data_IF_406773181603
#
_entry.id   IF_406773181603
#
_cell.length_a   1.000
_cell.length_b   1.000
_cell.length_c   1.000
_cell.angle_alpha   90.00
_cell.angle_beta   90.00
_cell.angle_gamma   90.00
#
_symmetry.space_group_name_H-M   'P 1'
#
loop_
_entity.id
_entity.type
_entity.pdbx_description
1 polymer ?
#
# COMPACT_ATOMS: atom_id res chain seq x y z
N UNK A 1 -36.79 82.19 -66.32
CA UNK A 1 -38.17 82.73 -65.90
C UNK A 1 -38.55 81.85 -64.62
N UNK A 2 -38.62 81.95 -63.36
CA UNK A 2 -39.83 81.58 -62.83
C UNK A 2 -39.12 82.50 -61.02
N UNK A 3 -39.62 83.30 -60.46
CA UNK A 3 -39.62 84.28 -59.70
C UNK A 3 -39.51 84.07 -58.28
N UNK A 4 -38.34 84.71 -57.77
CA UNK A 4 -38.05 84.67 -56.29
C UNK A 4 -39.35 85.06 -55.12
N UNK A 5 -39.50 84.94 -54.04
CA UNK A 5 -39.97 85.39 -52.89
C UNK A 5 -38.76 85.57 -52.20
N UNK A 6 -38.22 86.78 -52.10
CA UNK A 6 -37.17 87.01 -50.71
C UNK A 6 -38.21 87.07 -49.44
N UNK A 7 -37.40 87.17 -48.14
CA UNK A 7 -37.66 87.50 -46.89
C UNK A 7 -36.59 88.32 -46.54
N UNK A 8 -37.13 89.82 -45.99
CA UNK A 8 -35.52 90.92 -45.80
C UNK A 8 -34.78 90.79 -44.82
N UNK A 9 -33.56 91.21 -44.51
CA UNK A 9 -32.05 90.82 -43.84
C UNK A 9 -32.18 92.40 -43.38
N UNK A 10 -31.37 92.08 -42.31
CA UNK A 10 -30.40 92.97 -41.30
C UNK A 10 -31.18 92.64 -39.93
N UNK A 11 -30.45 92.83 -38.81
CA UNK A 11 -29.32 93.22 -38.35
C UNK A 11 -27.79 92.88 -37.73
N UNK A 12 -26.70 93.93 -38.47
CA UNK A 12 -25.51 93.32 -37.92
C UNK A 12 -24.94 93.47 -36.44
N UNK A 13 -23.92 92.04 -35.98
CA UNK A 13 -23.22 93.33 -34.99
C UNK A 13 -21.86 92.37 -35.46
N UNK A 14 -20.80 93.36 -36.16
CA UNK A 14 -19.09 93.20 -36.87
C UNK A 14 -18.57 92.47 -35.90
N UNK A 15 -17.76 91.69 -35.80
CA UNK A 15 -16.14 91.04 -34.80
C UNK A 15 -15.48 90.62 -35.01
N UNK A 16 -14.93 90.56 -35.73
CA UNK A 16 -13.47 90.06 -36.44
C UNK A 16 -12.87 88.67 -35.55
N UNK A 17 -13.48 87.63 -35.83
CA UNK A 17 -12.82 86.45 -35.47
C UNK A 17 -11.52 85.77 -36.87
N UNK A 18 -10.60 86.25 -36.27
CA UNK A 18 -9.21 86.03 -37.14
C UNK A 18 -9.44 84.55 -37.54
N UNK A 19 -9.32 84.41 -38.88
CA UNK A 19 -9.18 82.53 -39.36
C UNK A 19 -7.81 81.94 -38.77
N UNK A 20 -7.06 82.68 -37.94
CA UNK A 20 -5.59 82.39 -37.63
C UNK A 20 -6.06 81.85 -36.34
N UNK A 21 -7.27 82.12 -35.11
CA UNK A 21 -7.57 81.01 -33.86
C UNK A 21 -8.28 79.85 -34.28
N UNK A 22 -9.16 79.69 -35.81
CA UNK A 22 -9.87 78.51 -36.32
C UNK A 22 -8.89 77.34 -36.26
N UNK A 23 -7.07 77.55 -37.19
CA UNK A 23 -6.11 76.90 -37.42
C UNK A 23 -5.33 76.52 -35.90
N UNK A 24 -5.49 77.07 -34.72
CA UNK A 24 -4.84 76.17 -33.60
C UNK A 24 -5.84 75.23 -32.64
N UNK A 25 -6.90 75.25 -33.47
CA UNK A 25 -8.14 74.60 -32.69
C UNK A 25 -7.83 72.95 -32.93
N UNK A 26 -7.51 72.74 -35.11
CA UNK A 26 -7.10 71.78 -35.82
C UNK A 26 -6.01 71.31 -35.27
N UNK A 27 -5.18 71.62 -34.45
CA UNK A 27 -3.84 70.88 -34.26
C UNK A 27 -3.96 70.52 -32.60
N UNK A 28 -4.94 70.35 -32.24
CA UNK A 28 -5.32 69.61 -31.02
C UNK A 28 -6.50 68.15 -31.26
N UNK A 29 -6.74 68.31 -33.01
CA UNK A 29 -7.57 67.02 -32.76
C UNK A 29 -6.40 65.64 -33.61
N UNK A 30 -5.42 65.57 -33.71
CA UNK A 30 -4.33 64.54 -33.85
C UNK A 30 -3.28 64.31 -33.06
N UNK A 31 -3.75 64.71 -32.32
CA UNK A 31 -1.86 64.25 -31.25
C UNK A 31 -2.22 62.66 -30.57
N UNK A 32 -1.99 61.47 -31.51
CA UNK A 32 -2.06 60.24 -31.16
C UNK A 32 -1.05 60.54 -30.09
N UNK A 33 -0.95 61.05 -29.07
CA UNK A 33 -0.06 60.74 -27.74
C UNK A 33 0.20 59.48 -27.30
N UNK A 34 1.15 58.69 -28.59
CA UNK A 34 1.27 57.38 -28.12
C UNK A 34 2.98 57.93 -26.94
N UNK A 35 2.33 58.23 -26.07
CA UNK A 35 3.77 58.48 -24.94
C UNK A 35 3.95 56.89 -24.88
N UNK A 36 4.88 56.26 -26.00
CA UNK A 36 5.71 54.97 -25.38
C UNK A 36 6.87 55.32 -25.00
N UNK A 37 6.73 55.17 -23.58
CA UNK A 37 7.85 55.81 -22.48
C UNK A 37 7.76 55.26 -21.09
N UNK A 38 7.08 53.95 -21.12
CA UNK A 38 6.94 53.07 -19.67
C UNK A 38 8.07 51.76 -20.43
N UNK A 39 9.14 52.01 -19.47
CA UNK A 39 10.22 51.46 -19.23
C UNK A 39 10.31 49.73 -18.82
N UNK A 40 8.94 50.16 -17.58
CA UNK A 40 9.02 49.14 -16.55
C UNK A 40 7.42 48.88 -16.58
N UNK A 41 7.10 48.20 -15.75
CA UNK A 41 5.29 48.02 -15.27
C UNK A 41 4.98 48.62 -14.17
N UNK A 42 3.77 49.41 -14.06
CA UNK A 42 3.36 50.22 -12.84
C UNK A 42 2.65 49.41 -12.19
N UNK A 43 3.44 49.80 -10.39
CA UNK A 43 2.56 49.42 -9.38
C UNK A 43 1.51 50.69 -9.12
N UNK A 44 0.63 50.24 -9.07
CA UNK A 44 -0.59 51.61 -8.79
C UNK A 44 -0.65 51.10 -6.99
N UNK A 45 -0.18 51.92 -6.50
CA UNK A 45 -0.75 51.99 -4.88
C UNK A 45 -2.32 52.15 -4.49
N UNK A 46 -3.19 51.43 -3.80
CA UNK A 46 -4.08 50.89 -3.74
C UNK A 46 -4.38 50.46 -2.35
N UNK A 47 -3.80 50.61 -1.53
CA UNK A 47 -3.59 49.84 -0.23
C UNK A 47 -4.61 50.01 -0.07
N UNK A 48 -5.05 50.76 0.35
CA UNK A 48 -6.80 50.87 0.86
C UNK A 48 -8.05 51.08 0.32
N UNK A 49 -7.78 50.79 -1.09
CA UNK A 49 -8.86 50.57 -2.09
C UNK A 49 -9.74 48.47 -2.20
N UNK A 50 -10.69 49.13 -2.40
CA UNK A 50 -11.03 47.64 -2.16
C UNK A 50 -11.83 47.60 -3.92
N UNK A 51 -11.27 46.49 -4.89
CA UNK A 51 -11.20 46.97 -6.25
C UNK A 51 -12.14 45.19 -6.43
N UNK A 52 -13.68 45.54 -7.09
CA UNK A 52 -14.22 44.54 -7.17
C UNK A 52 -14.21 43.75 -8.70
N UNK A 53 -14.40 42.83 -9.04
CA UNK A 53 -14.01 42.30 -10.38
C UNK A 53 -14.80 43.02 -11.40
N UNK A 54 -15.60 43.85 -11.56
CA UNK A 54 -16.35 45.27 -12.00
C UNK A 54 -15.48 46.07 -12.40
N UNK A 55 -14.58 46.75 -11.47
CA UNK A 55 -13.94 47.78 -11.81
C UNK A 55 -12.93 47.75 -12.78
N UNK A 56 -12.64 46.39 -12.96
CA UNK A 56 -11.52 45.90 -14.29
C UNK A 56 -11.99 45.51 -15.39
N UNK A 57 -11.51 46.10 -16.52
CA UNK A 57 -12.17 45.16 -17.51
C UNK A 57 -10.96 45.80 -18.56
N UNK A 58 -10.74 44.98 -19.27
CA UNK A 58 -9.23 45.23 -20.68
C UNK A 58 -8.39 45.65 -20.30
N UNK A 59 -8.21 44.64 -18.97
CA UNK A 59 -6.61 45.55 -18.71
C UNK A 59 -5.35 44.37 -17.77
N UNK A 60 -4.73 44.29 -17.81
CA UNK A 60 -3.39 43.47 -16.99
C UNK A 60 -2.99 44.91 -16.35
N UNK A 61 -3.41 44.89 -14.27
CA UNK A 61 -3.16 45.90 -13.40
C UNK A 61 -2.26 45.12 -12.19
N UNK A 62 -0.90 46.02 -11.72
CA UNK A 62 -0.92 45.77 -10.84
C UNK A 62 -0.70 47.09 -10.12
N UNK A 63 -1.08 46.23 -8.31
CA UNK A 63 -0.85 46.90 -7.17
C UNK A 63 -0.43 46.55 -6.18
N UNK A 64 0.28 47.76 -5.46
CA UNK A 64 0.01 47.56 -4.22
C UNK A 64 -1.01 47.67 -2.83
N UNK A 65 -1.65 46.40 -2.62
CA UNK A 65 -2.29 46.77 -1.60
C UNK A 65 -1.94 46.12 -0.22
N UNK A 66 -3.16 46.80 1.02
CA UNK A 66 -2.97 46.29 2.68
C UNK A 66 -3.28 45.19 2.26
N UNK A 67 -2.57 43.87 2.82
CA UNK A 67 -3.54 42.69 3.05
C UNK A 67 -4.38 42.43 3.68
N UNK A 68 -5.03 43.26 4.65
CA UNK A 68 -6.20 43.34 5.28
C UNK A 68 -7.28 43.66 4.81
N UNK A 69 -6.89 44.47 4.14
CA UNK A 69 -7.97 45.10 2.64
C UNK A 69 -8.58 44.55 2.03
N UNK A 70 -7.80 43.39 1.56
CA UNK A 70 -8.52 42.78 0.34
C UNK A 70 -8.65 41.04 0.61
N UNK A 71 -8.47 40.78 2.53
CA UNK A 71 -8.33 39.78 3.36
C UNK A 71 -7.34 38.76 2.47
N UNK A 72 -6.24 38.92 1.98
CA UNK A 72 -5.53 38.03 1.30
C UNK A 72 -4.54 37.59 2.75
N UNK A 73 -4.16 36.13 2.25
CA UNK A 73 -3.84 35.47 3.50
C UNK A 73 -2.29 35.20 3.37
N UNK A 74 -1.39 34.65 4.17
CA UNK A 74 0.02 34.81 4.12
C UNK A 74 0.46 36.13 5.65
N UNK A 75 1.57 35.95 5.39
CA UNK A 75 2.41 36.80 5.94
C UNK A 75 2.63 38.54 5.44
N UNK A 76 3.05 39.36 6.66
CA UNK A 76 3.42 40.85 6.62
C UNK A 76 1.90 41.42 6.10
N UNK A 77 2.10 43.41 6.42
CA UNK A 77 1.33 43.97 6.46
C UNK A 77 0.27 43.92 4.63
N UNK A 78 1.72 44.08 3.49
CA UNK A 78 1.12 44.42 2.39
C UNK A 78 1.40 43.36 1.70
N UNK A 79 1.15 43.48 0.11
CA UNK A 79 1.06 42.70 -0.73
C UNK A 79 1.33 43.35 -2.37
N UNK A 80 1.32 42.31 -3.35
CA UNK A 80 1.44 42.88 -4.83
C UNK A 80 0.41 42.32 -5.47
N UNK A 81 -0.29 42.79 -5.46
CA UNK A 81 -1.75 41.95 -6.62
C UNK A 81 -1.12 42.05 -8.16
N UNK A 82 -1.77 40.86 -8.86
CA UNK A 82 -1.65 41.28 -10.31
C UNK A 82 -2.97 40.60 -10.95
N UNK A 83 -3.81 41.77 -11.41
CA UNK A 83 -5.10 41.57 -11.94
C UNK A 83 -5.07 41.24 -13.58
N UNK A 84 -5.57 39.96 -13.76
CA UNK A 84 -5.94 39.74 -15.20
C UNK A 84 -7.19 39.76 -15.75
N UNK A 85 -7.58 40.46 -16.46
CA UNK A 85 -9.50 41.01 -16.45
C UNK A 85 -9.26 41.01 -18.15
N UNK A 86 -9.21 40.54 -18.78
CA UNK A 86 -9.01 40.58 -20.62
C UNK A 86 -10.43 41.42 -21.47
N UNK A 87 -11.46 40.86 -20.33
CA UNK A 87 -12.79 41.11 -21.15
C UNK A 87 -13.23 42.31 -20.81
N UNK A 88 -14.47 42.73 -21.81
CA UNK A 88 -15.13 44.10 -21.31
C UNK A 88 -16.76 44.00 -21.01
N UNK A 89 -17.12 42.33 -20.91
CA UNK A 89 -18.24 41.97 -20.59
C UNK A 89 -18.24 40.17 -19.68
N UNK A 90 -18.98 39.77 -19.77
CA UNK A 90 -19.54 38.56 -18.98
C UNK A 90 -19.08 37.09 -19.87
N UNK A 91 -18.77 37.06 -21.13
CA UNK A 91 -18.84 36.34 -22.09
C UNK A 91 -17.56 35.71 -22.17
N UNK A 92 -16.09 36.26 -21.65
CA UNK A 92 -14.95 35.71 -21.26
C UNK A 92 -15.08 35.02 -20.03
N UNK A 93 -16.02 34.95 -19.15
CA UNK A 93 -15.95 34.50 -17.78
C UNK A 93 -14.98 35.36 -17.04
N UNK A 94 -14.18 34.85 -15.96
CA UNK A 94 -13.77 34.99 -14.97
C UNK A 94 -12.44 36.08 -15.55
N UNK A 95 -12.65 37.02 -14.09
CA UNK A 95 -11.29 37.95 -14.05
C UNK A 95 -10.47 37.54 -12.96
N UNK A 96 -8.74 37.05 -13.08
CA UNK A 96 -8.31 36.74 -12.15
C UNK A 96 -7.32 37.31 -11.11
N UNK A 97 -6.84 36.90 -9.94
CA UNK A 97 -6.12 37.83 -9.36
C UNK A 97 -5.03 36.61 -8.99
N UNK A 98 -3.71 37.38 -8.86
CA UNK A 98 -2.06 36.67 -8.23
C UNK A 98 -2.10 37.87 -7.11
N UNK A 99 -1.28 37.17 -5.86
CA UNK A 99 -1.35 37.95 -4.80
C UNK A 99 0.29 37.55 -4.61
N UNK A 100 0.88 38.08 -4.13
CA UNK A 100 2.61 37.90 -3.72
C UNK A 100 2.99 38.71 -2.62
N UNK A 101 2.69 37.84 -1.40
CA UNK A 101 3.35 38.23 -0.12
C UNK A 101 4.52 37.20 0.81
N UNK A 102 4.74 37.80 1.96
CA UNK A 102 6.02 37.11 2.35
C UNK A 102 5.32 35.41 2.86
N UNK A 103 4.46 34.84 2.96
CA UNK A 103 3.45 34.02 2.99
C UNK A 103 3.25 33.61 1.36
N UNK A 104 4.07 33.78 0.46
CA UNK A 104 3.89 33.36 -0.98
C UNK A 104 2.89 33.83 -1.92
N UNK A 105 2.49 32.78 -3.27
CA UNK A 105 1.65 32.85 -3.93
C UNK A 105 0.10 32.64 -3.83
N UNK A 106 -0.32 33.60 -3.92
CA UNK A 106 -2.04 33.10 -3.85
C UNK A 106 -2.58 33.46 -5.16
N UNK A 107 -4.23 32.89 -5.41
CA UNK A 107 -4.91 33.25 -6.64
C UNK A 107 -6.50 33.51 -6.39
N UNK A 108 -7.57 34.32 -6.80
CA UNK A 108 -8.16 34.57 -6.85
C UNK A 108 -9.10 34.13 -8.19
N UNK A 109 -10.56 34.18 -8.06
CA UNK A 109 -11.18 34.23 -9.39
C UNK A 109 -12.30 35.12 -8.71
N UNK A 110 -12.93 36.12 -9.96
CA UNK A 110 -14.12 37.09 -9.72
C UNK A 110 -15.00 37.15 -11.11
N UNK A 111 -16.29 36.64 -11.31
CA UNK A 111 -17.10 36.66 -12.30
C UNK A 111 -17.39 37.59 -12.90
N UNK A 112 -16.97 38.46 -14.49
CA UNK A 112 -17.78 39.45 -14.65
C UNK A 112 -18.87 39.78 -14.12
N UNK A 113 -19.16 41.08 -13.41
CA UNK A 113 -20.45 41.41 -13.18
C UNK A 113 -20.71 41.53 -11.54
N UNK A 114 -19.90 40.83 -11.18
CA UNK A 114 -19.87 40.65 -9.50
C UNK A 114 -19.30 42.26 -8.64
N UNK A 115 -19.41 41.89 -7.60
CA UNK A 115 -19.22 42.90 -6.77
C UNK A 115 -18.23 42.69 -6.03
N UNK A 116 -18.17 41.50 -5.56
CA UNK A 116 -17.52 40.74 -4.86
C UNK A 116 -16.42 39.59 -5.66
N UNK A 117 -15.03 39.69 -5.45
CA UNK A 117 -14.31 38.57 -5.36
C UNK A 117 -14.80 37.08 -5.32
N UNK A 118 -14.28 35.87 -5.08
CA UNK A 118 -13.80 34.17 -4.58
C UNK A 118 -13.08 34.35 -3.30
N UNK A 119 -13.13 33.60 -2.89
CA UNK A 119 -11.94 33.31 -1.63
C UNK A 119 -10.89 32.95 -2.32
N UNK A 120 -9.53 33.43 -1.97
CA UNK A 120 -8.27 32.96 -1.93
C UNK A 120 -8.18 31.70 -1.83
N UNK A 121 -7.41 31.36 -2.65
CA UNK A 121 -6.85 29.79 -3.08
C UNK A 121 -5.17 30.51 -3.41
N UNK A 122 -4.52 29.00 -2.80
CA UNK A 122 -3.42 29.17 -2.49
C UNK A 122 -2.43 28.27 -3.63
N UNK A 123 -1.42 28.77 -3.79
CA UNK A 123 -0.74 27.94 -5.06
C UNK A 123 0.80 27.79 -5.00
N UNK A 124 1.40 28.15 -4.24
CA UNK A 124 2.69 28.04 -3.38
C UNK A 124 2.81 28.78 -2.83
N UNK A 125 3.63 27.66 -1.60
CA UNK A 125 4.77 28.45 -0.34
C UNK A 125 6.08 28.13 -0.41
N UNK A 126 6.57 29.09 -0.62
CA UNK A 126 8.28 28.75 -0.26
C UNK A 126 8.52 29.12 1.07
N UNK A 127 8.00 29.02 2.26
CA UNK A 127 8.48 29.41 3.99
C UNK A 127 9.77 29.79 3.70
N UNK A 128 10.57 30.57 4.60
CA UNK A 128 12.12 31.15 4.41
C UNK A 128 13.05 30.12 4.88
N UNK A 129 12.85 28.88 4.94
CA UNK A 129 13.34 27.36 5.20
C UNK A 129 13.28 26.57 3.96
N UNK A 130 11.85 26.63 2.48
CA UNK A 130 12.07 26.34 2.00
C UNK A 130 11.43 25.08 1.65
N UNK A 131 10.37 25.09 2.48
CA UNK A 131 9.18 24.16 3.03
C UNK A 131 7.77 24.24 1.77
N UNK A 132 7.79 23.48 1.61
CA UNK A 132 6.12 23.30 0.72
C UNK A 132 4.86 22.76 1.67
N UNK A 133 3.77 23.58 2.03
CA UNK A 133 2.52 22.70 2.36
C UNK A 133 1.92 23.09 1.43
N UNK A 134 1.07 21.61 1.11
CA UNK A 134 -0.38 21.66 0.31
C UNK A 134 -1.15 21.23 1.64
N UNK A 135 -2.28 22.33 1.79
CA UNK A 135 -3.49 21.85 2.55
C UNK A 135 -3.02 22.34 4.19
N UNK A 136 -1.94 22.82 4.32
CA UNK A 136 -1.40 23.46 5.87
C UNK A 136 -0.63 24.94 5.54
N UNK A 137 -0.99 25.50 6.16
CA UNK A 137 0.07 27.04 6.58
C UNK A 137 1.79 26.68 7.35
N UNK A 138 1.63 26.04 7.96
CA UNK A 138 2.42 25.37 8.64
C UNK A 138 3.28 24.26 8.70
N UNK A 139 4.37 23.83 7.42
CA UNK A 139 4.58 22.82 6.74
C UNK A 139 5.98 22.64 8.12
N UNK A 140 5.81 20.98 8.55
CA UNK A 140 6.89 20.42 9.79
C UNK A 140 7.63 19.75 8.32
N UNK A 141 7.89 19.91 7.46
CA UNK A 141 8.61 19.01 6.46
C UNK A 141 8.38 19.60 5.12
N UNK A 142 10.07 19.03 4.56
CA UNK A 142 10.13 19.92 3.34
C UNK A 142 8.98 19.70 2.03
N UNK A 143 7.92 18.84 2.26
CA UNK A 143 6.94 18.90 1.10
C UNK A 143 5.49 18.04 2.92
N UNK A 144 4.73 19.06 3.09
CA UNK A 144 3.95 18.79 3.93
C UNK A 144 2.03 18.58 3.15
N UNK A 145 1.56 17.43 2.93
CA UNK A 145 0.15 17.58 2.67
C UNK A 145 0.02 17.33 3.83
N UNK A 146 -1.23 18.25 3.71
CA UNK A 146 -2.16 18.11 4.74
C UNK A 146 -3.72 18.03 3.96
N UNK A 147 -4.81 16.97 4.47
CA UNK A 147 -6.23 16.79 3.63
C UNK A 147 -6.68 16.30 4.95
N UNK A 148 -8.33 15.94 4.62
CA UNK A 148 -8.87 15.61 5.67
C UNK A 148 -9.34 13.93 5.52
N UNK A 149 -9.61 13.46 6.51
CA UNK A 149 -9.29 12.30 6.73
C UNK A 149 -10.51 11.36 6.21
N UNK A 150 -11.08 11.63 5.23
CA UNK A 150 -12.49 11.62 4.14
C UNK A 150 -11.62 11.55 2.73
N UNK A 151 -10.08 12.22 2.68
CA UNK A 151 -9.96 12.73 1.31
C UNK A 151 -8.45 12.18 1.30
N UNK A 152 -8.18 11.78 -0.36
CA UNK A 152 -6.66 11.09 -0.24
C UNK A 152 -5.83 12.81 -0.74
N UNK A 153 -5.09 12.52 0.64
CA UNK A 153 -3.60 13.55 0.55
C UNK A 153 -3.50 13.57 -0.60
N UNK A 154 -3.16 12.38 -1.34
CA UNK A 154 -2.20 12.05 -2.37
C UNK A 154 -2.86 11.32 -3.32
N UNK A 155 -3.37 11.68 -4.31
CA UNK A 155 -3.45 10.83 -5.34
C UNK A 155 -2.43 10.51 -7.06
N UNK A 156 -2.32 9.19 -7.39
CA UNK A 156 -1.54 8.98 -7.84
C UNK A 156 -1.93 8.16 -9.35
N UNK A 157 -1.93 9.28 -10.27
CA UNK A 157 -2.91 8.33 -11.40
C UNK A 157 -3.85 8.78 -11.60
N UNK A 158 -4.68 9.34 -13.23
CA UNK A 158 -5.73 9.65 -13.61
C UNK A 158 -6.98 8.65 -13.86
N UNK A 159 -8.31 9.29 -13.20
CA UNK A 159 -9.06 8.05 -13.58
C UNK A 159 -9.16 7.94 -14.70
N UNK A 160 -10.25 6.52 -15.20
CA UNK A 160 -10.94 6.68 -16.93
C UNK A 160 -9.46 6.54 -17.60
N UNK A 161 -8.43 6.28 -17.26
CA UNK A 161 -7.25 5.85 -18.48
C UNK A 161 -7.48 4.54 -18.13
N UNK A 162 -7.57 4.14 -20.13
CA UNK A 162 -7.84 2.58 -19.99
C UNK A 162 -6.54 2.01 -20.31
N UNK A 163 -5.78 0.94 -19.95
CA UNK A 163 -4.86 0.20 -19.59
C UNK A 163 -4.56 -0.55 -21.06
N UNK A 164 -3.74 -1.24 -21.24
CA UNK A 164 -3.20 -2.13 -22.58
C UNK A 164 -4.51 -3.00 -22.25
N UNK A 165 -5.41 -3.61 -23.79
CA UNK A 165 -6.13 -4.70 -23.73
C UNK A 165 -5.73 -5.65 -24.65
N UNK A 166 -4.45 -5.42 -25.32
CA UNK A 166 -3.53 -6.51 -25.58
C UNK A 166 -2.41 -7.50 -25.01
N UNK A 167 -2.59 -7.74 -23.83
CA UNK A 167 -1.91 -8.35 -22.70
C UNK A 167 -2.40 -9.69 -22.67
N UNK A 168 -1.40 -10.72 -22.70
CA UNK A 168 -1.52 -12.09 -22.04
C UNK A 168 -2.09 -12.36 -20.90
N UNK A 169 -3.26 -13.47 -20.90
CA UNK A 169 -3.79 -13.11 -19.63
C UNK A 169 -2.71 -14.28 -18.27
N UNK A 170 -2.75 -12.93 -16.81
CA UNK A 170 -1.86 -13.39 -16.20
C UNK A 170 -0.51 -12.80 -16.44
N UNK A 171 -0.54 -11.32 -17.37
CA UNK A 171 0.47 -10.62 -17.40
C UNK A 171 -0.42 -8.92 -16.96
N UNK A 172 0.70 -7.85 -16.91
CA UNK A 172 0.91 -6.13 -16.27
C UNK A 172 -0.13 -5.78 -17.26
N UNK A 173 -1.45 -4.97 -17.10
CA UNK A 173 -1.61 -4.19 -18.26
C UNK A 173 -1.35 -2.44 -18.15
N UNK A 174 -1.18 -2.26 -17.13
CA UNK A 174 -0.05 -1.19 -16.84
C UNK A 174 -0.04 -0.82 -15.27
N UNK A 175 0.27 0.35 -14.54
CA UNK A 175 0.07 0.81 -13.42
C UNK A 175 0.69 1.92 -12.72
N UNK A 176 0.60 3.13 -11.85
CA UNK A 176 1.01 4.25 -11.52
C UNK A 176 2.32 3.64 -10.44
N UNK A 177 3.53 4.43 -10.72
CA UNK A 177 4.36 4.08 -9.64
C UNK A 177 4.85 5.07 -8.33
N UNK A 178 4.89 5.15 -7.48
CA UNK A 178 6.14 5.86 -6.93
C UNK A 178 7.65 5.81 -7.12
N UNK A 179 8.15 5.93 -7.36
CA UNK A 179 9.85 5.64 -7.87
C UNK A 179 11.11 6.16 -7.12
N UNK A 180 12.02 5.25 -6.22
CA UNK A 180 12.74 6.12 -5.44
C UNK A 180 14.51 5.87 -6.24
N UNK A 181 14.35 6.91 -6.67
CA UNK A 181 16.00 6.89 -7.42
C UNK A 181 16.87 6.59 -6.04
N UNK A 182 17.92 6.27 -6.69
CA UNK A 182 19.39 6.06 -5.73
C UNK A 182 20.62 5.89 -6.76
N UNK A 183 21.89 6.40 -6.19
CA UNK A 183 22.90 6.89 -6.87
C UNK A 183 23.68 5.28 -7.11
N UNK A 184 24.23 5.06 -7.98
CA UNK A 184 25.51 4.19 -8.19
C UNK A 184 26.76 4.71 -8.91
N UNK A 185 28.08 4.47 -8.63
CA UNK A 185 29.23 4.89 -8.86
C UNK A 185 29.24 4.60 -10.80
N UNK A 186 28.49 3.75 -11.07
CA UNK A 186 28.65 2.87 -12.18
C UNK A 186 27.31 3.41 -13.05
N UNK A 187 26.02 3.64 -12.68
CA UNK A 187 25.37 3.85 -13.48
C UNK A 187 24.22 5.12 -12.10
N UNK A 188 24.97 6.49 -12.63
CA UNK A 188 24.59 7.65 -11.36
C UNK A 188 23.16 7.99 -11.49
N UNK A 189 22.29 7.50 -12.28
CA UNK A 189 20.40 7.27 -12.12
C UNK A 189 19.99 6.54 -12.66
N UNK A 190 19.42 6.21 -11.38
CA UNK A 190 18.25 4.81 -11.24
C UNK A 190 17.56 4.88 -10.58
N UNK A 191 16.66 4.01 -10.48
CA UNK A 191 15.28 3.64 -10.00
C UNK A 191 15.90 2.63 -8.92
N UNK A 192 16.29 2.72 -7.59
CA UNK A 192 16.47 1.39 -6.79
C UNK A 192 15.37 1.10 -6.24
N UNK A 193 13.89 1.51 -5.69
CA UNK A 193 13.29 0.97 -5.46
C UNK A 193 11.55 1.71 -5.38
N UNK A 194 11.09 0.82 -6.11
CA UNK A 194 9.40 1.16 -6.59
C UNK A 194 8.40 0.25 -5.73
N UNK A 195 7.40 1.31 -5.47
CA UNK A 195 6.01 0.94 -5.40
C UNK A 195 5.06 1.09 -5.86
N UNK A 196 4.16 0.01 -6.85
CA UNK A 196 3.26 0.58 -7.54
C UNK A 196 2.21 0.05 -7.29
N UNK A 197 1.40 0.22 -8.17
CA UNK A 197 -0.46 0.04 -8.04
C UNK A 197 -0.53 -0.64 -9.49
N UNK A 198 -0.43 -1.67 -9.64
CA UNK A 198 -0.60 -2.76 -10.41
C UNK A 198 -2.02 -3.53 -11.14
N UNK A 199 -2.43 -3.54 -12.63
CA UNK A 199 -3.22 -3.80 -13.33
C UNK A 199 -2.86 -5.68 -13.97
N UNK A 200 -3.68 -6.06 -13.65
CA UNK A 200 -3.49 -7.74 -13.79
C UNK A 200 -4.40 -8.15 -14.68
N UNK A 201 -4.30 -8.66 -15.92
CA UNK A 201 -5.38 -9.07 -16.95
C UNK A 201 -5.68 -10.70 -15.93
N UNK A 202 -7.21 -10.54 -16.00
CA UNK A 202 -7.35 -12.08 -15.23
C UNK A 202 -9.13 -12.18 -16.39
N UNK A 203 -8.92 -11.83 -17.30
CA UNK A 203 -10.07 -11.91 -18.44
C UNK A 203 -9.79 -13.19 -19.18
N UNK A 204 -9.22 -12.60 -20.22
CA UNK A 204 -8.53 -13.40 -21.69
C UNK A 204 -7.34 -13.34 -22.60
N UNK A 205 -6.78 -13.83 -22.97
CA UNK A 205 -5.09 -13.61 -24.15
C UNK A 205 -5.78 -12.70 -25.06
N UNK A 206 -4.83 -11.48 -24.85
CA UNK A 206 -5.23 -10.42 -25.53
C UNK A 206 -6.02 -9.61 -25.41
N UNK A 207 -7.09 -9.52 -24.28
CA UNK A 207 -8.60 -8.61 -24.36
C UNK A 207 -8.56 -8.50 -22.34
N UNK A 208 -7.81 -7.83 -22.42
CA UNK A 208 -7.89 -7.23 -20.57
C UNK A 208 -9.10 -6.68 -20.34
N UNK A 209 -10.40 -6.93 -20.62
CA UNK A 209 -11.41 -5.93 -20.14
C UNK A 209 -11.78 -5.87 -18.59
N UNK A 210 -11.05 -7.62 -17.96
CA UNK A 210 -11.69 -8.21 -16.47
C UNK A 210 -10.09 -7.44 -16.19
N UNK A 211 -9.37 -6.87 -14.88
CA UNK A 211 -8.30 -6.52 -14.30
C UNK A 211 -8.53 -6.70 -12.68
N UNK A 212 -7.58 -7.49 -12.32
CA UNK A 212 -6.84 -7.54 -11.10
C UNK A 212 -6.24 -5.85 -10.33
N UNK A 213 -6.44 -5.62 -9.40
CA UNK A 213 -5.54 -4.12 -8.78
C UNK A 213 -4.88 -4.68 -7.44
N UNK A 214 -3.50 -4.94 -7.82
CA UNK A 214 -2.61 -5.18 -6.72
C UNK A 214 -1.69 -3.99 -6.28
N UNK A 215 -1.12 -3.80 -5.37
CA UNK A 215 0.60 -3.51 -4.58
C UNK A 215 1.27 -3.95 -5.11
N UNK A 216 2.51 -4.19 -5.62
CA UNK A 216 3.59 -4.23 -5.61
C UNK A 216 4.70 -3.68 -5.34
N UNK A 217 6.17 -4.00 -4.65
CA UNK A 217 6.84 -3.78 -4.29
C UNK A 217 8.15 -4.48 -5.34
N UNK A 218 9.23 -3.18 -5.82
CA UNK A 218 10.19 -3.84 -7.08
C UNK A 218 11.63 -3.56 -6.02
N UNK A 219 12.68 -3.99 -6.36
CA UNK A 219 14.14 -3.38 -6.32
C UNK A 219 14.58 -3.67 -7.29
N UNK A 220 16.12 -2.98 -7.35
CA UNK A 220 16.18 -2.85 -8.68
C UNK A 220 17.83 -3.93 -8.03
N UNK A 221 18.69 -4.49 -8.58
CA UNK A 221 20.11 -5.51 -8.33
C UNK A 221 21.01 -4.27 -9.20
N UNK A 222 20.87 -3.37 -9.51
CA UNK A 222 21.65 -1.78 -9.59
C UNK A 222 22.80 -2.04 -10.92
N UNK A 223 22.05 -3.02 -11.72
CA UNK A 223 23.10 -3.08 -13.36
C UNK A 223 22.53 -2.98 -14.57
N UNK A 224 21.42 -1.86 -14.18
CA UNK A 224 21.01 -1.28 -15.11
C UNK A 224 19.59 -0.67 -14.57
N UNK A 225 19.19 0.60 -15.44
CA UNK A 225 17.89 1.54 -15.51
C UNK A 225 16.95 1.10 -15.30
N UNK A 226 16.75 -0.43 -16.20
CA UNK A 226 15.33 -1.32 -16.27
C UNK A 226 15.42 -2.45 -15.16
N UNK A 227 16.53 -2.66 -14.73
CA UNK A 227 16.23 -4.05 -13.69
C UNK A 227 15.60 -4.02 -12.55
N UNK A 228 14.48 -3.36 -12.63
CA UNK A 228 13.50 -3.40 -11.58
C UNK A 228 13.04 -4.90 -11.98
N UNK A 229 13.03 -5.59 -10.28
CA UNK A 229 12.01 -6.61 -10.58
C UNK A 229 11.19 -6.84 -9.21
N UNK A 230 9.54 -7.64 -9.35
CA UNK A 230 8.54 -7.39 -8.44
C UNK A 230 9.80 -8.45 -6.96
N UNK A 231 9.28 -8.62 -5.93
CA UNK A 231 9.97 -8.73 -4.84
C UNK A 231 8.63 -9.24 -3.83
N UNK A 232 7.84 -8.49 -3.36
CA UNK A 232 6.42 -8.65 -3.12
C UNK A 232 5.21 -8.40 -3.35
N UNK A 233 4.03 -8.84 -3.32
CA UNK A 233 2.57 -8.12 -4.05
C UNK A 233 1.76 -8.28 -3.05
N UNK A 234 1.18 -7.93 -2.55
CA UNK A 234 -0.36 -8.06 -1.92
C UNK A 234 -1.40 -7.52 -3.06
N UNK A 235 -1.57 -9.02 -3.66
CA UNK A 235 -3.22 -9.56 -5.04
C UNK A 235 -4.23 -8.47 -4.22
N UNK A 236 -5.16 -8.32 -5.13
CA UNK A 236 -6.53 -8.11 -4.73
C UNK A 236 -7.45 -8.94 -4.10
N UNK A 237 -6.85 -10.08 -3.45
CA UNK A 237 -7.00 -11.04 -3.03
C UNK A 237 -7.17 -10.98 -1.43
N UNK A 238 -6.10 -9.88 -0.87
CA UNK A 238 -5.02 -10.11 0.20
C UNK A 238 -4.16 -10.84 0.40
N UNK A 239 -3.82 -11.89 -1.05
CA UNK A 239 -2.92 -12.70 -0.22
C UNK A 239 -1.52 -11.61 -0.83
N UNK A 240 -0.59 -11.99 0.54
CA UNK A 240 1.18 -11.81 0.52
C UNK A 240 1.71 -12.38 -0.69
N UNK A 241 2.62 -12.24 -1.26
CA UNK A 241 3.65 -13.28 -1.96
C UNK A 241 4.77 -12.67 -1.80
N UNK A 242 6.00 -13.30 -1.66
CA UNK A 242 7.28 -13.00 -1.24
C UNK A 242 8.21 -13.84 -2.52
N UNK A 243 8.62 -13.20 -3.15
CA UNK A 243 9.52 -13.90 -4.17
C UNK A 243 8.90 -14.94 -5.41
N UNK A 244 7.49 -14.51 -5.75
CA UNK A 244 6.50 -15.08 -6.49
C UNK A 244 5.02 -14.48 -6.82
N UNK A 245 4.71 -14.75 -7.74
CA UNK A 245 3.40 -13.55 -8.15
C UNK A 245 2.36 -14.93 -7.78
N UNK A 246 2.56 -16.21 -7.94
CA UNK A 246 1.69 -17.44 -7.69
C UNK A 246 1.23 -17.86 -6.32
N UNK A 247 0.59 -17.06 -5.38
CA UNK A 247 0.30 -17.52 -4.01
C UNK A 247 -0.61 -19.08 -3.65
N UNK A 248 -0.76 -19.65 -4.58
CA UNK A 248 -1.40 -21.15 -4.99
C UNK A 248 -2.43 -20.78 -3.81
N UNK A 249 -3.27 -20.52 -3.73
CA UNK A 249 -4.24 -19.80 -3.01
C UNK A 249 -3.81 -19.86 -1.32
N UNK A 250 -2.73 -19.60 -0.88
CA UNK A 250 -2.39 -19.20 0.39
C UNK A 250 -2.50 -18.01 0.68
N UNK A 251 -2.88 -17.19 1.57
CA UNK A 251 -2.71 -15.78 1.97
C UNK A 251 -1.59 -15.41 2.25
N UNK A 252 -0.32 -16.49 2.36
CA UNK A 252 1.17 -16.22 2.64
C UNK A 252 1.65 -16.61 2.02
N UNK A 253 2.70 -16.67 0.84
CA UNK A 253 3.53 -17.46 -0.06
C UNK A 253 4.95 -16.90 -0.18
N UNK A 254 6.00 -17.97 0.15
CA UNK A 254 7.19 -17.26 0.39
C UNK A 254 7.93 -18.34 -1.09
N UNK A 255 8.28 -18.03 -2.12
CA UNK A 255 8.97 -18.76 -2.90
C UNK A 255 10.93 -18.74 -1.96
N UNK A 256 11.50 -19.43 -1.22
CA UNK A 256 12.82 -19.63 -0.90
C UNK A 256 12.49 -19.89 0.53
N UNK A 257 13.86 -19.45 0.99
CA UNK A 257 13.59 -20.11 2.33
C UNK A 257 13.25 -18.98 3.50
N UNK A 258 13.29 -19.59 4.66
CA UNK A 258 12.19 -18.47 5.72
C UNK A 258 12.81 -19.08 7.42
N UNK A 259 13.48 -17.35 7.59
CA UNK A 259 14.03 -18.26 8.93
C UNK A 259 12.96 -16.95 9.85
N UNK A 260 12.81 -17.45 11.10
CA UNK A 260 12.19 -16.93 12.39
C UNK A 260 12.45 -17.59 13.55
N UNK A 261 12.64 -16.33 14.62
CA UNK A 261 12.84 -16.72 15.99
C UNK A 261 11.88 -17.52 16.33
N UNK A 262 10.63 -17.68 16.50
CA UNK A 262 9.91 -18.43 17.10
C UNK A 262 8.21 -18.21 15.69
N UNK A 263 7.76 -19.44 15.94
CA UNK A 263 6.29 -19.76 14.85
C UNK A 263 5.19 -19.78 15.80
N UNK A 264 4.19 -20.15 16.38
CA UNK A 264 2.93 -20.38 17.02
C UNK A 264 2.05 -20.65 15.82
N UNK A 265 2.03 -22.15 15.97
CA UNK A 265 0.93 -23.01 15.09
C UNK A 265 -0.25 -23.08 15.98
N UNK A 266 -1.44 -22.20 15.20
CA UNK A 266 -2.44 -22.14 16.04
C UNK A 266 -3.61 -22.64 15.22
N UNK A 267 -3.91 -24.58 15.24
CA UNK A 267 -5.29 -25.56 14.45
C UNK A 267 -6.35 -24.46 14.85
N UNK A 268 -7.04 -24.63 14.38
CA UNK A 268 -8.69 -24.19 14.40
C UNK A 268 -9.51 -25.70 14.93
N UNK A 269 -8.85 -26.77 14.79
CA UNK A 269 -9.05 -28.20 14.50
C UNK A 269 -8.74 -28.60 16.77
N UNK A 270 -9.83 -29.45 16.97
CA UNK A 270 -8.87 -29.81 18.14
C UNK A 270 -7.56 -30.33 18.09
N UNK A 271 -7.20 -30.32 19.35
CA UNK A 271 -5.64 -30.97 19.50
C UNK A 271 -5.64 -32.52 19.83
N UNK A 272 -4.94 -33.27 19.31
CA UNK A 272 -4.91 -34.76 19.65
C UNK A 272 -5.37 -35.35 21.38
N UNK A 273 -6.05 -35.12 22.04
CA UNK A 273 -6.27 -35.73 23.49
C UNK A 273 -6.65 -36.27 23.93
N UNK A 274 -7.05 -37.09 22.48
CA UNK A 274 -8.77 -38.17 22.73
C UNK A 274 -8.01 -39.49 22.72
N UNK A 275 -6.84 -40.13 22.13
CA UNK A 275 -6.01 -41.14 22.50
C UNK A 275 -5.52 -42.26 24.13
N UNK A 276 -6.32 -41.59 25.17
CA UNK A 276 -6.20 -41.30 26.10
C UNK A 276 -7.46 -41.85 26.84
N UNK A 277 -8.77 -41.52 25.96
CA UNK A 277 -9.58 -41.94 26.25
C UNK A 277 -10.27 -42.87 26.26
N UNK A 278 -11.28 -43.82 27.16
CA UNK A 278 -11.64 -45.63 27.12
C UNK A 278 -12.47 -45.76 25.77
N UNK A 279 -12.76 -44.80 25.46
CA UNK A 279 -13.34 -45.57 23.54
C UNK A 279 -12.51 -45.27 22.16
N UNK A 280 -11.25 -45.17 22.99
CA UNK A 280 -10.03 -44.69 21.89
C UNK A 280 -9.30 -46.48 21.71
N UNK A 281 -9.77 -46.69 20.19
CA UNK A 281 -9.44 -47.60 19.33
C UNK A 281 -7.92 -47.86 19.05
N UNK A 282 -7.09 -48.16 19.97
CA UNK A 282 -5.71 -48.51 19.37
C UNK A 282 -5.54 -49.52 18.23
N UNK A 283 -5.06 -49.34 17.81
CA UNK A 283 -4.89 -50.36 16.53
C UNK A 283 -3.60 -51.68 16.87
N UNK A 284 -3.62 -52.70 16.45
CA UNK A 284 -2.88 -53.63 17.05
C UNK A 284 -1.56 -53.57 16.41
N UNK A 285 -0.15 -54.04 16.67
CA UNK A 285 1.28 -53.73 16.28
C UNK A 285 1.48 -54.74 15.17
N UNK A 286 0.04 -55.94 15.16
CA UNK A 286 0.30 -56.88 13.77
C UNK A 286 -0.42 -55.65 12.62
N UNK A 287 -1.31 -55.40 13.41
CA UNK A 287 -2.09 -54.17 11.69
C UNK A 287 -1.13 -53.11 11.76
N UNK A 288 -0.36 -52.71 12.13
CA UNK A 288 -0.02 -51.61 11.91
C UNK A 288 1.56 -52.11 10.78
N UNK A 289 2.11 -53.13 11.24
CA UNK A 289 3.05 -53.74 10.42
C UNK A 289 2.68 -54.47 9.29
N UNK A 290 1.53 -54.60 8.90
CA UNK A 290 0.89 -55.09 7.81
C UNK A 290 0.64 -54.40 7.26
N UNK A 291 0.04 -52.73 7.70
CA UNK A 291 0.11 -51.45 7.36
C UNK A 291 1.07 -50.88 6.08
N UNK A 292 2.42 -51.07 7.49
CA UNK A 292 3.61 -50.55 6.88
C UNK A 292 4.59 -51.35 5.91
N UNK A 293 4.22 -52.52 5.16
CA UNK A 293 4.71 -53.71 4.34
C UNK A 293 3.71 -53.64 3.03
N UNK A 294 2.56 -52.60 3.56
CA UNK A 294 1.78 -52.59 2.16
C UNK A 294 1.85 -51.38 1.45
N UNK A 295 1.88 -50.24 2.53
CA UNK A 295 1.81 -49.06 2.40
C UNK A 295 3.59 -48.08 2.43
N UNK A 296 4.19 -48.68 3.29
CA UNK A 296 5.62 -48.07 3.26
C UNK A 296 5.36 -46.89 4.59
N UNK A 297 4.47 -46.65 4.69
CA UNK A 297 4.30 -45.32 5.94
C UNK A 297 3.71 -45.82 6.90
N UNK A 298 3.19 -45.20 7.95
CA UNK A 298 2.60 -45.08 9.39
C UNK A 298 1.41 -44.68 9.25
N UNK A 299 0.32 -45.52 9.72
CA UNK A 299 -1.08 -45.12 9.36
C UNK A 299 -1.30 -43.54 9.79
N UNK A 300 -2.22 -43.29 9.03
CA UNK A 300 -2.89 -41.60 9.27
C UNK A 300 -1.18 -40.65 8.72
N UNK A 301 0.47 -41.30 8.74
CA UNK A 301 1.33 -40.17 8.41
C UNK A 301 1.07 -39.85 6.55
N UNK A 302 1.08 -39.08 5.98
CA UNK A 302 1.23 -39.32 4.20
C UNK A 302 2.32 -39.78 3.87
N UNK A 303 2.39 -40.06 2.78
CA UNK A 303 4.08 -40.92 1.82
C UNK A 303 4.47 -39.83 1.62
N UNK A 304 5.71 -40.48 1.72
CA UNK A 304 6.77 -39.70 0.98
C UNK A 304 6.02 -38.63 -0.69
N UNK A 305 5.53 -39.89 -1.52
CA UNK A 305 5.13 -39.06 -2.62
C UNK A 305 4.16 -37.96 -2.47
N UNK A 306 3.12 -38.24 -1.84
CA UNK A 306 2.32 -37.39 -1.32
C UNK A 306 2.70 -35.94 -0.96
N UNK A 307 3.57 -36.01 -0.12
CA UNK A 307 4.48 -35.05 0.47
C UNK A 307 5.38 -34.25 -0.45
N UNK A 308 5.98 -34.75 -1.29
CA UNK A 308 6.76 -34.15 -2.42
C UNK A 308 5.67 -33.47 -3.38
N UNK A 309 4.36 -34.02 -3.30
CA UNK A 309 3.29 -33.22 -4.68
C UNK A 309 2.70 -31.88 -3.93
N UNK A 310 2.64 -32.05 -2.54
CA UNK A 310 1.47 -31.47 -2.03
C UNK A 310 1.98 -30.62 -0.77
N UNK A 311 3.13 -30.85 -0.24
CA UNK A 311 3.76 -30.39 0.83
C UNK A 311 3.49 -30.96 2.35
N UNK A 312 3.51 -30.55 3.29
CA UNK A 312 3.32 -30.91 4.57
C UNK A 312 2.87 -29.42 4.99
N UNK A 313 1.13 -29.25 5.98
CA UNK A 313 0.86 -28.70 6.68
C UNK A 313 1.76 -28.95 8.13
N UNK A 314 2.62 -27.78 8.96
CA UNK A 314 3.65 -27.93 10.08
C UNK A 314 2.27 -28.18 11.28
N UNK A 315 1.28 -27.55 11.13
CA UNK A 315 0.60 -28.27 12.73
C UNK A 315 -0.25 -29.51 12.20
N UNK A 316 -1.08 -29.68 11.33
CA UNK A 316 -1.61 -30.91 10.92
C UNK A 316 -0.35 -32.26 11.49
N UNK A 317 0.84 -31.83 10.65
CA UNK A 317 1.92 -32.95 10.56
C UNK A 317 2.46 -33.18 12.28
N UNK A 318 2.42 -32.28 12.97
CA UNK A 318 2.59 -31.72 14.88
C UNK A 318 1.56 -32.40 15.40
N UNK A 319 0.54 -32.32 14.89
CA UNK A 319 -0.62 -33.10 15.39
C UNK A 319 -0.58 -34.76 15.56
N UNK A 320 -0.56 -34.97 13.75
CA UNK A 320 -0.51 -36.41 13.62
C UNK A 320 1.11 -37.45 14.57
N UNK A 321 1.96 -36.60 14.37
CA UNK A 321 3.15 -37.01 15.38
C UNK A 321 2.86 -36.92 16.77
N UNK A 322 2.09 -36.06 17.17
CA UNK A 322 1.78 -36.17 18.79
C UNK A 322 0.87 -37.74 19.14
N UNK A 323 -0.19 -37.59 18.46
CA UNK A 323 -1.40 -38.72 18.14
C UNK A 323 -0.24 -40.14 18.04
N UNK A 324 0.80 -39.95 17.51
CA UNK A 324 2.04 -41.25 17.70
C UNK A 324 2.73 -41.45 18.29
N UNK A 325 3.05 -40.39 18.93
CA UNK A 325 3.77 -40.65 20.39
C UNK A 325 2.81 -41.21 21.34
N UNK A 326 1.56 -40.44 21.84
CA UNK A 326 0.66 -41.17 22.84
C UNK A 326 0.31 -42.28 22.37
N UNK A 327 0.11 -42.85 21.07
CA UNK A 327 -0.54 -44.57 20.58
C UNK A 327 1.05 -45.45 21.04
N UNK A 328 2.20 -45.02 21.18
CA UNK A 328 3.57 -45.47 21.14
C UNK A 328 3.63 -45.98 22.56
N UNK A 329 3.01 -44.46 23.54
CA UNK A 329 3.11 -44.69 24.85
C UNK A 329 2.32 -45.68 25.30
N UNK A 330 0.86 -45.64 25.02
CA UNK A 330 0.19 -46.94 25.17
C UNK A 330 0.76 -48.37 25.23
N UNK A 331 1.06 -48.57 23.68
CA UNK A 331 1.68 -49.71 23.59
C UNK A 331 3.00 -50.27 24.58
N UNK A 332 3.86 -49.39 25.26
CA UNK A 332 4.74 -49.34 25.91
C UNK A 332 4.48 -49.54 27.40
N UNK A 333 3.71 -49.15 27.75
CA UNK A 333 2.81 -49.36 28.65
C UNK A 333 2.21 -50.88 28.48
N UNK A 334 1.29 -51.54 28.14
CA UNK A 334 1.20 -52.58 27.51
C UNK A 334 2.01 -53.49 27.35
N UNK A 335 3.24 -53.12 27.37
CA UNK A 335 4.57 -54.52 27.07
C UNK A 335 4.83 -54.53 28.30
N UNK A 336 5.24 -53.40 29.27
CA UNK A 336 5.36 -53.46 30.56
C UNK A 336 4.87 -54.03 31.42
N UNK A 337 3.77 -53.86 31.36
CA UNK A 337 2.40 -54.97 31.58
C UNK A 337 2.50 -56.41 31.34
N UNK A 338 2.87 -56.69 30.68
CA UNK A 338 3.09 -57.78 29.61
C UNK A 338 4.08 -58.86 30.38
N UNK A 339 5.28 -57.73 29.95
CA UNK A 339 6.22 -58.13 30.46
C UNK A 339 6.40 -58.60 32.51
N UNK A 340 5.86 -57.73 32.88
CA UNK A 340 5.99 -57.55 34.70
C UNK A 340 5.52 -59.19 34.97
N UNK A 341 4.09 -59.50 34.02
CA UNK A 341 3.25 -60.75 34.35
C UNK A 341 3.93 -61.79 33.66
N UNK A 342 4.81 -61.27 32.83
CA UNK A 342 5.24 -63.02 32.51
C UNK A 342 6.32 -63.26 33.40
N UNK A 343 7.35 -62.48 34.06
CA UNK A 343 8.19 -62.46 35.42
C UNK A 343 7.62 -63.00 36.40
N UNK A 344 6.50 -62.55 37.07
CA UNK A 344 5.56 -63.16 38.01
C UNK A 344 5.03 -64.02 37.53
N UNK A 345 4.77 -64.72 36.23
CA UNK A 345 4.35 -65.92 36.30
C UNK A 345 6.02 -67.22 36.10
N UNK A 346 6.73 -66.45 35.80
CA UNK A 346 8.27 -67.25 35.86
C UNK A 346 8.78 -67.48 37.40
N UNK A 347 8.62 -66.98 38.08
CA UNK A 347 9.26 -66.30 39.62
C UNK A 347 8.17 -67.41 39.94
N UNK A 348 7.00 -67.83 39.68
CA UNK A 348 6.13 -68.37 40.48
C UNK A 348 5.97 -69.83 39.86
N UNK A 349 6.74 -70.05 38.55
CA UNK A 349 7.14 -71.44 38.32
C UNK A 349 8.43 -72.00 38.79
N UNK A 350 9.09 -71.11 39.12
CA UNK A 350 10.61 -71.29 40.07
C UNK A 350 10.33 -71.87 41.23
N UNK A 351 9.81 -70.67 41.56
CA UNK A 351 9.56 -71.17 43.21
C UNK A 351 8.84 -72.55 43.20
N UNK A 352 7.76 -73.41 42.47
CA UNK A 352 7.49 -74.30 42.21
C UNK A 352 8.43 -75.56 42.04
N UNK A 353 9.70 -75.16 41.31
CA UNK A 353 10.03 -75.95 40.35
C UNK A 353 10.92 -76.54 41.91
N UNK A 354 11.76 -75.08 42.12
CA UNK A 354 12.20 -75.57 43.70
C UNK A 354 11.95 -76.15 44.42
N UNK A 355 10.78 -76.21 44.90
CA UNK A 355 9.89 -76.85 45.74
C UNK A 355 10.18 -78.30 45.62
N UNK A 356 9.77 -79.22 44.69
CA UNK A 356 9.96 -80.23 43.88
C UNK A 356 11.40 -80.83 44.25
N UNK A 357 12.32 -79.93 43.79
CA UNK A 357 13.71 -80.12 43.70
C UNK A 357 13.92 -80.47 45.12
N UNK A 358 13.98 -79.50 46.02
CA UNK A 358 13.94 -79.80 47.15
C UNK A 358 13.24 -81.33 47.98
N UNK A 359 12.02 -81.48 47.15
CA UNK A 359 11.95 -83.08 47.88
C UNK A 359 12.03 -83.92 47.51
N UNK A 360 12.83 -83.94 46.17
CA UNK A 360 13.64 -84.81 45.19
C UNK A 360 14.73 -85.14 46.43
N UNK A 361 15.59 -84.01 46.79
CA UNK A 361 16.97 -84.25 47.09
C UNK A 361 16.05 -84.80 48.58
N UNK A 362 15.61 -84.31 49.35
CA UNK A 362 15.07 -85.32 50.78
C UNK A 362 14.79 -86.61 50.47
N UNK A 363 14.16 -87.59 49.29
CA UNK A 363 14.22 -88.04 49.09
C UNK A 363 15.44 -89.31 48.55
N UNK A 364 16.16 -88.62 47.56
CA UNK A 364 17.34 -89.33 47.37
C UNK A 364 18.05 -88.91 48.60
N UNK A 365 18.59 -88.73 49.87
CA UNK A 365 18.96 -88.32 50.85
C UNK A 365 18.51 -89.33 51.80
N UNK A 366 17.27 -90.20 51.94
CA UNK A 366 16.23 -91.31 52.29
C UNK A 366 16.53 -92.48 51.79
N UNK A 367 17.20 -92.65 50.72
CA UNK A 367 17.47 -93.58 50.34
C UNK A 367 18.73 -93.67 50.23
N UNK A 368 19.53 -93.21 50.47
CA UNK A 368 21.02 -93.16 50.63
C UNK A 368 21.21 -93.80 51.91
N UNK A 369 20.50 -93.02 53.17
CA UNK A 369 20.31 -93.72 54.59
C UNK A 369 19.93 -95.32 54.46
N UNK A 370 19.08 -95.39 53.43
CA UNK A 370 18.64 -97.02 53.54
C UNK A 370 19.66 -97.79 52.88
N UNK A 371 20.10 -97.26 52.05
CA UNK A 371 21.49 -97.76 51.28
C UNK A 371 22.41 -98.53 52.39
N UNK A 372 22.94 -96.88 53.16
CA UNK A 372 23.55 -97.14 53.55
C UNK A 372 23.46 -98.06 55.19
N UNK A 373 22.53 -98.42 56.00
CA UNK A 373 22.31 -99.23 56.62
C UNK A 373 21.98 -100.79 56.17
N UNK A 374 21.70 -100.89 54.86
CA UNK A 374 21.89 -102.24 54.26
C UNK A 374 22.70 -102.64 53.99
N UNK A 375 23.95 -101.89 54.06
CA UNK A 375 25.31 -102.28 53.60
C UNK A 375 26.19 -102.43 55.09
N UNK A 376 25.26 -102.10 55.84
CA UNK A 376 25.98 -102.70 57.31
C UNK A 376 25.44 -103.31 57.99
N UNK A 377 24.30 -103.68 57.54
CA UNK A 377 23.46 -105.23 57.64
C UNK A 377 24.06 -106.68 57.18
N UNK A 378 24.89 -106.38 56.25
CA UNK A 378 25.70 -107.43 54.88
C UNK A 378 27.12 -108.22 55.91
N UNK A 379 27.93 -106.94 56.07
CA UNK A 379 28.83 -107.23 57.03
C UNK A 379 28.60 -107.42 58.86
#
# INVERSE_FOLDING_TARGET
>A
MKNFKLYPINSFISGNLSLKTLLVCSVALFTQINCFGQSELVVNDTRNVVSSPNDLKNRVRFDFKNRAVIESPGLGMFTGVMTLAPWGDATGGNNYQLNFNAGGVYYRTGAFGNTAWESWKRLVMEEPNGNVGIGTTDPSAKLHINASLTESAIKIGTPNTPGNLNVPMGASTGGYNIDFYTWRDVQPDQIGARIRAERWNTHSNNNALIQSMDLAFYTSVGLDQTNLTEKMRISSSGNVSIGTKDSKGYKFAVAGNMIAESVKVQLQSAWPDYVFKDDYKLTSLQETEKHIKEKGHLPGIPSAAEVKSEGIDLGEMNKKLLQKIEELTLYLIQMEKKNSEERSAQESKIIGLKAQASEQQKDIDRMKLKIKSHAKAIY
#
